data_IF_552664908122
#
_entry.id   IF_552664908122
#
_cell.length_a   1.000
_cell.length_b   1.000
_cell.length_c   1.000
_cell.angle_alpha   90.00
_cell.angle_beta   90.00
_cell.angle_gamma   90.00
#
_symmetry.space_group_name_H-M   'P 1'
#
loop_
_entity.id
_entity.type
_entity.pdbx_description
1 polymer ?
#
# COMPACT_ATOMS: atom_id res chain seq x y z
N UNK A 1 2.65 8.30 -7.88
CA UNK A 1 1.73 7.36 -7.01
C UNK A 1 2.55 6.40 -7.04
N UNK A 2 2.04 5.60 -5.42
CA UNK A 2 2.76 4.82 -5.17
C UNK A 2 1.79 3.81 -4.57
N UNK A 3 2.13 2.85 -5.02
CA UNK A 3 1.55 1.06 -5.06
C UNK A 3 1.62 0.08 -3.82
N UNK A 4 1.02 0.11 -3.10
CA UNK A 4 1.15 -0.69 -1.88
C UNK A 4 1.07 -2.23 -2.14
N UNK A 5 0.23 -2.38 -2.27
CA UNK A 5 -0.43 -3.88 -2.70
C UNK A 5 0.93 -4.86 -3.91
N UNK A 6 1.08 -3.74 -5.17
CA UNK A 6 2.10 -4.01 -6.08
C UNK A 6 3.57 -4.25 -5.35
N UNK A 7 4.00 -3.25 -4.45
CA UNK A 7 5.51 -3.53 -3.72
C UNK A 7 5.70 -4.72 -2.73
N UNK A 8 4.31 -4.71 -2.17
CA UNK A 8 4.10 -5.97 -1.08
C UNK A 8 3.79 -7.14 -1.68
N UNK A 9 3.67 -7.69 -2.76
CA UNK A 9 3.99 -8.84 -4.01
C UNK A 9 5.10 -8.89 -4.17
N UNK A 10 5.83 -7.83 -4.49
CA UNK A 10 7.63 -8.24 -5.11
C UNK A 10 7.98 -8.64 -3.94
N UNK A 11 8.26 -7.97 -2.51
CA UNK A 11 9.06 -7.62 -1.39
C UNK A 11 8.75 -8.20 -0.24
N UNK A 12 7.14 -8.61 -0.06
CA UNK A 12 6.92 -8.52 1.38
C UNK A 12 6.58 -7.37 1.78
N UNK A 13 5.24 -6.89 2.63
CA UNK A 13 4.33 -5.69 3.19
C UNK A 13 5.33 -4.78 3.74
N UNK A 14 6.33 -5.01 4.94
CA UNK A 14 6.84 -4.38 5.94
C UNK A 14 8.26 -4.47 4.92
N UNK A 15 8.56 -5.29 4.18
CA UNK A 15 10.02 -4.05 3.33
C UNK A 15 9.63 -3.27 2.12
N UNK A 16 8.36 -3.36 1.75
CA UNK A 16 8.11 -2.56 0.78
C UNK A 16 7.18 -1.37 1.56
N UNK A 17 6.65 -1.08 2.73
CA UNK A 17 6.27 0.00 3.65
C UNK A 17 7.37 0.85 3.62
N UNK A 18 8.54 0.26 4.10
CA UNK A 18 9.70 1.19 4.54
C UNK A 18 10.53 1.44 3.17
N UNK A 19 10.57 0.96 2.14
CA UNK A 19 10.82 1.42 1.15
C UNK A 19 9.97 3.02 0.63
N UNK A 20 8.52 2.48 0.76
CA UNK A 20 7.72 3.38 0.38
C UNK A 20 7.79 4.92 1.70
N UNK A 21 7.91 4.72 2.68
CA UNK A 21 8.94 5.43 3.78
C UNK A 21 10.09 6.38 3.23
N UNK A 22 10.81 5.54 3.17
CA UNK A 22 12.05 6.51 2.42
C UNK A 22 12.24 7.39 0.93
N UNK A 23 11.22 6.43 0.32
CA UNK A 23 11.20 6.96 -1.15
C UNK A 23 10.30 8.31 -1.59
N UNK A 24 8.98 8.46 -0.37
CA UNK A 24 8.33 9.71 0.01
C UNK A 24 9.54 10.46 0.69
N UNK A 25 10.34 10.46 1.32
CA UNK A 25 11.26 11.43 2.07
C UNK A 25 12.02 11.88 1.03
N UNK A 26 12.65 11.33 0.33
CA UNK A 26 13.72 11.67 -0.59
C UNK A 26 12.88 12.06 -2.19
N UNK A 27 11.95 12.00 -2.46
CA UNK A 27 11.02 12.44 -3.32
C UNK A 27 10.66 14.43 -2.61
N UNK A 28 10.26 14.24 -1.82
CA UNK A 28 9.78 15.81 -1.47
C UNK A 28 11.07 16.66 -1.10
N UNK A 29 12.47 15.90 -0.54
CA UNK A 29 13.49 17.08 -0.75
C UNK A 29 14.23 17.20 -2.22
N UNK A 30 13.83 16.12 -3.07
CA UNK A 30 13.85 17.01 -4.31
C UNK A 30 12.79 18.03 -4.96
N UNK A 31 11.63 17.66 -4.61
CA UNK A 31 10.50 18.53 -5.01
C UNK A 31 10.68 19.85 -4.23
N UNK A 32 11.49 19.99 -2.99
CA UNK A 32 11.45 21.20 -2.24
C UNK A 32 12.75 22.14 -3.11
N UNK A 33 14.10 21.28 -3.50
CA UNK A 33 14.80 21.73 -4.24
C UNK A 33 14.92 22.62 -5.70
N UNK A 34 13.72 22.10 -6.06
CA UNK A 34 13.15 22.44 -7.38
C UNK A 34 11.80 23.61 -7.35
N UNK A 35 11.12 23.90 -6.27
CA UNK A 35 9.89 24.58 -5.95
C UNK A 35 8.89 24.18 -6.65
N UNK A 36 9.22 22.23 -6.52
CA UNK A 36 7.56 21.74 -7.31
C UNK A 36 6.77 21.35 -5.69
N UNK A 37 5.39 21.72 -5.72
CA UNK A 37 4.44 21.48 -5.31
C UNK A 37 4.22 20.05 -5.58
N UNK A 38 4.77 18.74 -4.99
CA UNK A 38 4.24 17.58 -4.87
C UNK A 38 2.87 16.56 -4.60
N UNK A 39 2.44 16.39 -4.92
CA UNK A 39 0.69 15.72 -4.12
C UNK A 39 1.19 14.15 -4.61
N UNK A 40 1.53 13.14 -3.56
CA UNK A 40 1.46 11.69 -3.13
C UNK A 40 0.17 11.51 -3.39
N UNK A 41 -0.13 10.49 -4.77
CA UNK A 41 -1.14 9.88 -4.84
C UNK A 41 -1.21 7.78 -4.27
N UNK A 42 -1.75 7.88 -3.13
CA UNK A 42 -1.34 6.72 -2.32
C UNK A 42 -2.45 5.89 -3.28
N UNK A 43 -1.74 4.63 -3.70
CA UNK A 43 -2.80 3.54 -4.24
C UNK A 43 -3.09 2.36 -3.43
N UNK A 44 -4.02 1.27 -4.20
CA UNK A 44 -4.40 0.30 -2.86
C UNK A 44 -3.52 -0.58 -1.98
N UNK A 45 -3.87 -1.05 -1.06
CA UNK A 45 -3.19 -2.27 -0.65
C UNK A 45 -2.80 -1.26 0.92
N UNK A 46 -2.57 0.31 0.68
CA UNK A 46 -1.90 1.14 2.03
C UNK A 46 -2.97 0.72 2.41
N UNK A 47 -2.58 1.09 4.40
CA UNK A 47 -2.87 1.28 5.79
C UNK A 47 -3.79 2.82 5.29
N UNK A 48 -3.63 3.43 4.67
CA UNK A 48 -4.78 4.94 4.14
C UNK A 48 -5.41 4.28 3.31
N UNK A 49 -5.76 3.34 2.58
CA UNK A 49 -6.92 3.22 1.90
C UNK A 49 -7.97 2.11 1.83
N UNK A 50 -7.63 1.33 2.81
CA UNK A 50 -8.29 -0.03 3.52
C UNK A 50 -8.63 -0.17 5.00
N UNK A 51 -8.65 1.21 5.61
CA UNK A 51 -8.87 1.15 7.06
C UNK A 51 -8.34 0.00 8.00
N UNK A 52 -7.32 -0.70 7.67
CA UNK A 52 -6.09 -1.42 8.10
C UNK A 52 -5.30 -1.25 9.31
N UNK A 53 -6.12 -0.04 9.89
CA UNK A 53 -5.82 0.71 11.21
C UNK A 53 -6.60 2.05 10.74
N UNK A 54 -6.78 3.04 12.20
CA UNK A 54 -7.06 4.03 12.45
C UNK A 54 -7.02 4.97 10.96
N UNK A 55 -7.81 5.07 9.59
CA UNK A 55 -7.21 6.02 8.54
C UNK A 55 -6.57 7.53 9.06
N UNK A 56 -6.96 7.99 10.30
CA UNK A 56 -6.43 9.46 10.67
C UNK A 56 -5.07 9.22 11.19
N UNK A 57 -4.97 8.32 12.05
CA UNK A 57 -3.70 7.93 12.22
C UNK A 57 -2.73 7.48 11.15
N UNK A 58 -2.90 7.23 10.21
CA UNK A 58 -1.93 6.73 9.08
C UNK A 58 -1.30 7.88 8.20
N UNK A 59 -2.43 8.60 7.90
CA UNK A 59 -2.43 10.13 7.50
C UNK A 59 -1.00 11.14 8.34
N UNK A 60 -1.56 10.81 9.72
CA UNK A 60 -0.55 11.41 10.70
C UNK A 60 0.90 10.90 10.73
N UNK A 61 1.03 9.64 10.02
CA UNK A 61 2.51 8.93 10.07
C UNK A 61 2.70 8.89 8.88
N UNK A 62 2.51 9.63 7.66
CA UNK A 62 3.36 10.10 6.42
C UNK A 62 4.62 11.09 6.83
N UNK A 63 5.36 10.50 6.07
CA UNK A 63 6.57 11.29 6.44
C UNK A 63 6.18 12.50 6.51
N UNK A 64 6.97 13.63 7.48
CA UNK A 64 7.37 15.10 6.86
C UNK A 64 7.18 15.65 5.99
N UNK A 65 6.31 16.56 5.67
CA UNK A 65 6.12 17.22 4.44
C UNK A 65 5.93 16.91 3.63
N UNK A 66 5.22 15.78 3.29
CA UNK A 66 4.75 14.46 2.24
C UNK A 66 3.24 15.24 1.82
N UNK A 67 2.34 15.55 2.40
CA UNK A 67 1.15 16.05 2.38
C UNK A 67 0.72 17.28 1.68
N UNK A 68 1.34 18.33 2.62
CA UNK A 68 1.47 19.36 2.68
C UNK A 68 -0.02 20.60 2.25
N UNK A 69 -0.91 19.90 2.73
CA UNK A 69 -2.58 20.18 1.98
C UNK A 69 -3.60 19.61 1.26
N UNK A 70 -2.39 18.46 0.55
CA UNK A 70 -2.87 18.14 -0.46
C UNK A 70 -2.88 16.51 -0.72
N UNK A 71 -4.10 16.13 -0.26
CA UNK A 71 -4.35 14.35 -0.15
C UNK A 71 -5.29 13.69 -1.19
N UNK A 72 -4.19 13.12 -2.07
CA UNK A 72 -5.26 11.93 -3.12
C UNK A 72 -4.87 10.65 -2.30
N UNK A 73 -6.30 9.81 -2.00
CA UNK A 73 -6.36 8.35 -1.73
C UNK A 73 -6.95 7.46 -2.20
N UNK A 74 -6.58 6.65 -2.73
CA UNK A 74 -8.17 5.31 -3.83
C UNK A 74 -8.66 4.79 -2.21
N UNK A 75 -9.82 5.36 -2.36
CA UNK A 75 -11.06 4.12 -1.80
C UNK A 75 -11.05 3.04 -2.72
N UNK A 76 -11.26 2.17 -1.65
CA UNK A 76 -11.33 0.57 -2.68
C UNK A 76 -12.91 0.21 -2.37
N UNK A 77 -12.87 -0.82 -3.43
CA UNK A 77 -14.56 -0.57 -3.68
C UNK A 77 -14.87 -1.53 -2.39
N UNK A 78 -14.09 -2.51 -1.97
CA UNK A 78 -14.77 -2.85 -0.60
C UNK A 78 -14.67 -2.61 0.45
N UNK A 79 -14.54 -1.27 0.41
CA UNK A 79 -14.47 -0.05 1.60
C UNK A 79 -15.58 0.68 1.62
N UNK A 80 -16.17 1.00 0.29
CA UNK A 80 -17.00 2.20 -0.25
C UNK A 80 -18.32 2.03 0.55
N UNK A 81 -18.72 1.06 0.98
CA UNK A 81 -19.95 0.77 1.60
C UNK A 81 -19.75 1.10 3.03
N UNK A 82 -19.20 0.83 4.01
CA UNK A 82 -18.56 1.34 5.35
C UNK A 82 -18.19 2.45 5.27
N UNK A 83 -17.77 3.21 3.89
CA UNK A 83 -16.89 4.59 4.26
C UNK A 83 -18.20 5.88 3.74
N UNK A 84 -18.92 5.17 3.28
CA UNK A 84 -19.88 6.11 2.62
C UNK A 84 -21.42 5.47 2.63
N UNK A 85 -21.53 4.77 2.80
CA UNK A 85 -23.11 4.16 2.47
C UNK A 85 -24.09 4.64 3.59
N UNK A 86 -23.80 4.98 4.95
CA UNK A 86 -24.96 5.75 5.67
C UNK A 86 -24.30 7.21 6.14
N UNK A 87 -24.66 8.21 6.05
CA UNK A 87 -25.34 9.10 6.29
C UNK A 87 -24.11 9.88 7.43
N UNK A 88 -24.03 9.36 8.66
CA UNK A 88 -23.21 9.51 9.49
C UNK A 88 -21.66 9.32 9.38
N UNK A 89 -21.83 7.69 8.64
CA UNK A 89 -20.34 7.66 8.40
C UNK A 89 -20.01 7.84 7.61
N UNK A 90 -20.41 8.35 6.41
CA UNK A 90 -19.95 9.40 5.36
C UNK A 90 -19.42 10.59 5.81
N UNK A 91 -19.99 11.54 6.92
CA UNK A 91 -19.27 12.56 7.52
C UNK A 91 -18.48 12.44 8.44
N UNK A 92 -18.37 11.25 8.85
CA UNK A 92 -17.36 11.30 9.90
C UNK A 92 -15.91 10.63 8.74
N UNK A 93 -16.14 10.03 7.47
CA UNK A 93 -15.26 9.45 6.78
C UNK A 93 -14.61 10.69 6.24
N UNK A 94 -15.35 11.81 5.72
CA UNK A 94 -14.53 12.95 5.46
C UNK A 94 -14.05 13.63 6.37
N UNK A 95 -14.67 13.99 7.76
CA UNK A 95 -14.17 14.94 8.70
C UNK A 95 -12.68 14.54 9.10
N UNK A 96 -12.39 12.80 9.01
CA UNK A 96 -10.98 12.21 9.30
C UNK A 96 -9.96 12.84 8.41
N UNK A 97 -10.66 12.52 7.48
CA UNK A 97 -9.46 12.84 6.11
C UNK A 97 -9.38 14.47 5.90
N UNK A 98 -10.35 15.71 6.05
CA UNK A 98 -9.85 16.37 6.39
C UNK A 98 -9.14 16.93 7.36
N UNK A 99 -9.65 16.74 8.79
CA UNK A 99 -8.57 16.59 10.04
C UNK A 99 -7.27 16.22 9.61
N UNK A 100 -7.05 14.49 9.43
CA UNK A 100 -5.56 14.35 9.47
C UNK A 100 -4.84 14.67 8.46
N UNK A 101 -5.36 15.52 7.16
CA UNK A 101 -4.43 16.01 6.31
C UNK A 101 -4.40 17.54 6.78
N UNK A 102 -4.94 18.49 7.61
CA UNK A 102 -4.37 19.74 8.01
C UNK A 102 -3.59 19.59 9.27
N UNK A 103 -3.56 18.32 10.25
CA UNK A 103 -3.07 18.05 10.89
C UNK A 103 -1.98 17.84 11.06
N UNK A 104 -1.67 16.79 9.99
CA UNK A 104 -0.14 16.60 9.51
C UNK A 104 0.58 17.74 9.31
N UNK A 105 -0.04 18.50 8.37
CA UNK A 105 0.77 19.75 7.75
C UNK A 105 1.11 21.06 8.75
N UNK A 106 0.50 20.85 9.75
CA UNK A 106 1.18 21.57 11.21
C UNK A 106 1.65 21.05 12.31
N UNK A 107 1.75 20.00 12.37
CA UNK A 107 2.03 19.05 13.50
C UNK A 107 2.78 17.54 13.04
N UNK A 108 4.21 17.67 12.10
CA UNK A 108 4.51 16.40 11.59
C UNK A 108 4.95 15.55 12.49
N UNK A 109 5.07 14.32 12.05
CA UNK A 109 5.24 13.10 13.20
C UNK A 109 6.61 13.21 13.55
N UNK A 110 7.53 12.70 14.79
CA UNK A 110 8.61 12.64 15.37
C UNK A 110 9.38 11.93 14.11
N UNK A 111 10.80 12.57 13.62
CA UNK A 111 11.89 11.76 12.86
C UNK A 111 12.20 10.31 13.46
N UNK A 112 12.27 9.35 12.67
CA UNK A 112 12.49 8.25 13.25
C UNK A 112 14.41 8.52 13.80
N UNK A 113 14.91 7.79 14.52
CA UNK A 113 15.93 7.66 15.29
C UNK A 113 17.34 6.71 14.40
N UNK A 114 18.36 7.35 14.34
CA UNK A 114 19.37 6.63 13.46
C UNK A 114 19.28 5.22 13.21
N UNK A 115 19.07 4.89 14.62
CA UNK A 115 19.61 2.98 15.17
C UNK A 115 17.71 2.60 14.96
N UNK A 116 16.28 3.23 14.71
CA UNK A 116 15.29 2.78 14.28
C UNK A 116 15.72 2.69 12.68
N UNK A 117 16.34 3.11 12.13
CA UNK A 117 16.40 3.08 10.05
C UNK A 117 17.15 2.06 9.67
N UNK A 118 18.23 2.12 11.16
CA UNK A 118 19.40 0.77 10.73
C UNK A 118 18.77 -0.20 10.71
N UNK A 119 17.84 -0.79 12.03
CA UNK A 119 17.19 -1.68 12.53
C UNK A 119 16.02 -2.19 11.33
N UNK A 120 15.20 -1.07 10.95
CA UNK A 120 14.37 -1.52 9.66
C UNK A 120 15.02 -1.40 8.15
N UNK A 121 16.26 -1.51 8.14
CA UNK A 121 16.90 -1.66 6.69
C UNK A 121 17.42 -2.97 7.34
N UNK A 122 18.02 -3.54 8.18
CA UNK A 122 18.42 -5.10 8.39
C UNK A 122 16.89 -5.90 8.11
N UNK A 123 16.01 -5.15 9.21
CA UNK A 123 14.61 -6.35 8.97
C UNK A 123 13.97 -6.51 7.30
N UNK A 124 14.30 -5.65 6.57
CA UNK A 124 13.72 -5.85 5.24
C UNK A 124 14.61 -6.30 4.64
N UNK A 125 15.73 -6.28 4.43
CA UNK A 125 16.84 -6.92 3.64
C UNK A 125 16.19 -8.86 4.00
N UNK A 126 16.01 -9.48 5.36
CA UNK A 126 15.80 -10.58 5.38
C UNK A 126 14.10 -10.99 5.36
N UNK A 127 13.39 -9.90 6.00
CA UNK A 127 11.69 -10.00 5.23
C UNK A 127 11.54 -10.28 3.69
N UNK A 128 12.63 -9.74 2.90
CA UNK A 128 12.61 -9.70 1.80
C UNK A 128 13.13 -10.86 1.17
N UNK A 129 14.30 -12.13 1.42
CA UNK A 129 14.78 -12.61 1.25
C UNK A 129 13.95 -13.89 1.76
N UNK A 130 13.41 -14.04 2.83
CA UNK A 130 12.56 -15.40 3.48
C UNK A 130 11.19 -15.25 2.41
N UNK A 131 10.52 -13.77 1.52
CA UNK A 131 9.60 -13.83 1.18
C UNK A 131 9.23 -14.75 -0.28
N UNK A 132 10.97 -13.95 -0.68
CA UNK A 132 11.13 -14.81 -1.95
C UNK A 132 11.61 -16.20 -2.05
N UNK A 133 12.21 -16.08 -0.67
CA UNK A 133 12.84 -17.87 -1.11
C UNK A 133 11.32 -18.68 -1.40
N UNK A 134 10.26 -18.50 -0.65
CA UNK A 134 8.93 -18.75 -0.65
C UNK A 134 7.98 -18.68 -2.12
N UNK A 135 7.73 -17.45 -2.25
CA UNK A 135 6.88 -17.47 -3.33
C UNK A 135 7.61 -17.47 -4.83
N UNK A 136 9.09 -17.05 -5.02
CA UNK A 136 9.40 -16.75 -6.35
C UNK A 136 10.54 -18.05 -6.49
N UNK A 137 11.18 -18.64 -5.41
CA UNK A 137 12.50 -19.51 -5.56
C UNK A 137 12.01 -21.48 -5.49
N UNK A 138 10.66 -21.22 -4.28
CA UNK A 138 10.30 -22.37 -4.19
C UNK A 138 9.27 -23.06 -5.77
N UNK A 139 9.85 -24.09 -6.07
CA UNK A 139 9.25 -24.46 -7.61
C UNK A 139 7.74 -24.87 -7.46
N UNK A 140 7.56 -25.59 -6.50
CA UNK A 140 6.09 -25.99 -5.98
C UNK A 140 4.81 -25.12 -5.15
N UNK A 141 5.59 -24.12 -5.65
CA UNK A 141 4.78 -22.42 -4.54
C UNK A 141 3.09 -22.08 -5.45
N UNK A 142 3.66 -22.02 -7.01
CA UNK A 142 2.66 -22.10 -7.67
C UNK A 142 1.53 -23.05 -7.77
N UNK A 143 1.83 -24.29 -7.45
CA UNK A 143 1.05 -25.42 -7.46
C UNK A 143 0.34 -25.14 -6.45
N UNK A 144 1.08 -25.10 -5.40
CA UNK A 144 0.36 -24.90 -4.15
C UNK A 144 -1.10 -24.04 -3.86
N UNK A 145 -0.45 -22.50 -4.51
CA UNK A 145 -1.11 -21.42 -4.54
C UNK A 145 -2.64 -21.58 -4.79
N UNK A 146 -2.24 -22.33 -6.54
CA UNK A 146 -3.30 -22.66 -6.92
C UNK A 146 -4.37 -23.68 -6.33
N UNK A 147 -4.20 -24.73 -6.08
CA UNK A 147 -4.55 -25.63 -4.92
C UNK A 147 -5.05 -25.57 -4.36
N UNK A 148 -4.50 -24.73 -3.19
CA UNK A 148 -5.04 -24.08 -1.66
C UNK A 148 -6.11 -22.92 -1.83
N UNK A 149 -5.80 -22.17 -3.10
CA UNK A 149 -6.69 -21.19 -3.12
C UNK A 149 -7.71 -20.94 -4.15
N UNK A 150 -8.51 -20.20 -4.42
CA UNK A 150 -9.93 -20.24 -5.28
C UNK A 150 -9.39 -19.49 -6.52
N UNK A 151 -7.94 -19.32 -6.59
CA UNK A 151 -7.35 -18.25 -7.67
C UNK A 151 -7.81 -19.04 -8.98
N UNK A 152 -7.75 -19.71 -9.99
CA UNK A 152 -7.91 -20.47 -10.84
C UNK A 152 -9.49 -19.88 -11.08
N UNK A 153 -10.49 -20.79 -9.69
CA UNK A 153 -12.09 -20.11 -10.40
C UNK A 153 -12.43 -18.67 -10.33
N UNK A 154 -11.48 -17.91 -9.36
CA UNK A 154 -12.02 -16.69 -9.54
C UNK A 154 -11.97 -15.96 -10.96
N UNK A 155 -10.67 -16.37 -11.13
CA UNK A 155 -10.44 -15.85 -12.73
C UNK A 155 -11.25 -16.74 -14.11
N UNK A 156 -12.24 -17.84 -13.63
CA UNK A 156 -13.11 -17.89 -14.52
C UNK A 156 -14.30 -17.68 -14.34
N UNK A 157 -14.49 -17.08 -13.09
CA UNK A 157 -16.09 -16.43 -12.82
C UNK A 157 -16.44 -15.18 -13.39
N UNK A 158 -17.14 -14.78 -13.50
CA UNK A 158 -17.96 -13.55 -13.80
C UNK A 158 -17.89 -12.55 -12.47
N UNK A 159 -17.08 -12.36 -11.66
CA UNK A 159 -16.79 -12.04 -10.55
C UNK A 159 -15.93 -10.48 -10.49
N UNK A 160 -14.83 -10.25 -11.53
CA UNK A 160 -14.17 -9.43 -11.97
C UNK A 160 -14.19 -8.98 -13.01
N UNK A 161 -13.67 -8.03 -13.43
CA UNK A 161 -13.61 -7.57 -14.86
C UNK A 161 -12.60 -7.25 -15.81
N UNK A 162 -11.73 -7.63 -15.00
CA UNK A 162 -10.21 -7.74 -15.89
C UNK A 162 -9.51 -9.22 -15.63
N UNK A 163 -8.96 -9.72 -16.81
CA UNK A 163 -7.90 -10.93 -16.63
C UNK A 163 -6.90 -10.59 -15.37
N UNK A 164 -7.11 -11.95 -14.52
CA UNK A 164 -6.13 -12.16 -12.90
C UNK A 164 -4.64 -12.26 -13.17
N UNK A 165 -3.89 -12.13 -14.36
CA UNK A 165 -2.98 -12.51 -14.61
C UNK A 165 -2.82 -11.46 -16.16
N UNK A 166 -1.69 -10.86 -16.37
CA UNK A 166 -0.88 -9.84 -17.63
C UNK A 166 -0.23 -11.12 -18.32
N UNK A 167 0.07 -12.25 -18.28
CA UNK A 167 0.32 -12.99 -19.15
C UNK A 167 0.01 -15.00 -18.61
N UNK A 168 -0.90 -15.09 -19.38
CA UNK A 168 -1.51 -16.17 -18.85
C UNK A 168 -0.10 -17.61 -18.73
N UNK A 169 0.78 -17.38 -19.51
CA UNK A 169 1.83 -18.32 -18.85
C UNK A 169 2.75 -18.04 -17.84
N UNK A 170 2.96 -16.93 -17.42
CA UNK A 170 3.87 -16.54 -16.44
C UNK A 170 3.26 -17.04 -14.81
N UNK A 171 3.97 -17.26 -13.72
CA UNK A 171 4.29 -17.46 -12.53
C UNK A 171 3.58 -16.27 -11.86
N UNK A 172 3.85 -16.13 -10.41
CA UNK A 172 3.80 -15.17 -9.38
C UNK A 172 3.53 -13.55 -9.98
N UNK A 173 4.70 -13.52 -11.05
CA UNK A 173 5.07 -12.25 -10.89
C UNK A 173 3.79 -11.75 -12.61
N UNK A 174 3.53 -12.28 -12.74
CA UNK A 174 2.17 -12.13 -13.91
C UNK A 174 1.08 -11.72 -13.30
N UNK A 175 0.78 -12.13 -12.41
CA UNK A 175 -0.06 -11.96 -11.40
C UNK A 175 -0.71 -10.93 -10.78
N UNK A 176 -1.68 -10.36 -10.62
CA UNK A 176 -2.21 -8.96 -10.35
C UNK A 176 -2.09 -8.85 -9.18
N UNK A 177 -1.82 -7.82 -8.51
CA UNK A 177 -1.87 -7.84 -7.06
C UNK A 177 -3.30 -7.81 -6.71
N UNK A 178 -4.58 -7.84 -7.53
CA UNK A 178 -5.97 -7.76 -6.75
C UNK A 178 -6.30 -9.59 -6.37
N UNK A 179 -6.03 -10.30 -7.71
CA UNK A 179 -5.94 -11.56 -7.19
C UNK A 179 -5.19 -12.34 -6.03
N UNK A 180 -4.14 -11.89 -6.45
CA UNK A 180 -2.99 -12.28 -4.98
C UNK A 180 -3.22 -12.05 -3.99
N UNK A 181 -4.04 -11.15 -3.75
CA UNK A 181 -4.66 -10.31 -1.87
C UNK A 181 -6.36 -11.34 -1.77
N UNK A 182 -6.41 -11.41 -2.94
CA UNK A 182 -8.24 -11.61 -3.14
C UNK A 182 -8.04 -13.00 -2.84
N UNK A 183 -7.01 -14.38 -3.38
CA UNK A 183 -6.99 -15.56 -3.13
C UNK A 183 -6.80 -15.77 -1.67
#
# INVERSE_FOLDING_TARGET
MIGYSDSGKDARRFSAAWKLYKAQKELIKVAKQYGVKLTMFHGRGGTVGRGGGPTHLTILSQPPETIHGSLRVTVQGEVIEQSFGQEHLCFRTLQRFTGATLEHGMHPPVSPKPEWCALMDEMAVVATEEYRSIVFQEPRFVDYFCLATPELKYGRMNIGSRPSKRKPSGGIESLRAIPWIFA
#
